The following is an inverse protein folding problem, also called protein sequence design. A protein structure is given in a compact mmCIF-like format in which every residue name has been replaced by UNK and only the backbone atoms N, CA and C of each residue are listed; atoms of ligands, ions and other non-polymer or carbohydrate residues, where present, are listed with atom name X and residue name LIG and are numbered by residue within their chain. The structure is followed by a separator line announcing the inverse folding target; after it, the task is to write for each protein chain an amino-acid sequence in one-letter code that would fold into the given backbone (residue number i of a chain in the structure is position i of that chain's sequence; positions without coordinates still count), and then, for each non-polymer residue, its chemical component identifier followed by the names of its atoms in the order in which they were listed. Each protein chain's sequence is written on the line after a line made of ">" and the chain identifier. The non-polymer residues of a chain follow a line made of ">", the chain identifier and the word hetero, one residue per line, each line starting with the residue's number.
data_IF_233388400105
#
_entry.id   IF_233388400105
#
_cell.length_a   1.000
_cell.length_b   1.000
_cell.length_c   1.000
_cell.angle_alpha   90.00
_cell.angle_beta   90.00
_cell.angle_gamma   90.00
#
_symmetry.space_group_name_H-M   'P 1'
#
loop_
_entity.id
_entity.type
_entity.pdbx_description
1 polymer ?
#
# COMPACT_ATOMS: atom_id res chain seq x y z
N UNK A 1 7.70 -10.84 -22.48
CA UNK A 1 7.99 -9.17 -22.39
C UNK A 1 8.04 -9.10 -21.33
N UNK A 2 8.86 -8.56 -20.31
CA UNK A 2 9.15 -7.80 -18.99
C UNK A 2 8.69 -6.45 -18.87
N UNK A 3 7.30 -6.07 -18.38
CA UNK A 3 7.02 -4.69 -18.57
C UNK A 3 7.48 -4.09 -17.76
N UNK A 4 8.14 -4.63 -16.26
CA UNK A 4 8.64 -3.92 -15.01
C UNK A 4 10.06 -4.30 -14.98
N UNK A 5 10.91 -4.06 -16.03
CA UNK A 5 12.86 -4.06 -15.99
C UNK A 5 13.10 -3.82 -14.97
N UNK A 6 13.48 -3.85 -14.24
CA UNK A 6 14.62 -3.68 -13.30
C UNK A 6 15.76 -2.37 -13.45
N UNK A 7 14.56 -1.45 -12.99
CA UNK A 7 14.81 0.47 -12.80
C UNK A 7 13.47 0.76 -12.13
N UNK A 8 14.02 1.24 -10.55
CA UNK A 8 13.55 1.97 -9.99
C UNK A 8 12.49 2.98 -10.48
N UNK A 9 13.49 3.24 -11.71
CA UNK A 9 12.78 4.89 -12.28
C UNK A 9 11.22 4.72 -13.49
N UNK A 10 11.37 3.30 -13.53
CA UNK A 10 10.15 3.06 -15.16
C UNK A 10 8.91 3.22 -15.04
N UNK A 11 8.51 3.24 -13.93
CA UNK A 11 6.78 3.64 -13.61
C UNK A 11 7.12 5.37 -13.54
N UNK A 12 7.25 6.01 -14.02
CA UNK A 12 7.12 7.40 -13.84
C UNK A 12 5.81 7.83 -13.11
N UNK A 13 6.09 8.43 -12.35
CA UNK A 13 5.18 8.91 -11.00
C UNK A 13 5.16 7.62 -10.04
N UNK A 14 5.40 6.74 -10.14
CA UNK A 14 4.90 5.89 -8.78
C UNK A 14 6.60 6.29 -7.68
N UNK A 15 6.09 6.11 -6.74
CA UNK A 15 6.68 6.67 -5.53
C UNK A 15 6.66 5.59 -4.70
N UNK A 16 7.85 5.57 -3.31
CA UNK A 16 7.75 4.67 -2.00
C UNK A 16 6.78 5.21 -0.97
N UNK A 17 6.58 4.42 -0.12
CA UNK A 17 5.58 4.89 1.04
C UNK A 17 6.32 5.62 1.47
N UNK A 18 7.28 6.25 1.70
CA UNK A 18 8.08 7.12 2.43
C UNK A 18 8.21 8.17 2.07
N UNK A 19 7.98 8.58 0.92
CA UNK A 19 7.43 9.94 0.35
C UNK A 19 6.05 10.02 1.18
N UNK A 20 5.08 9.02 1.74
CA UNK A 20 3.96 10.12 2.65
C UNK A 20 4.58 9.97 4.07
N UNK A 21 5.33 8.31 4.27
CA UNK A 21 5.58 8.30 5.19
C UNK A 21 7.22 7.78 6.36
N UNK A 22 7.10 9.04 7.40
CA UNK A 22 9.07 9.31 7.44
C UNK A 22 9.31 7.76 8.23
N UNK A 23 10.56 7.58 8.06
CA UNK A 23 10.96 5.95 9.24
C UNK A 23 10.48 6.60 10.64
N UNK A 24 9.95 6.42 11.48
CA UNK A 24 9.74 6.16 12.53
C UNK A 24 8.25 7.39 12.93
N UNK A 25 7.26 7.57 12.35
CA UNK A 25 5.96 7.96 12.57
C UNK A 25 5.66 7.16 12.74
N UNK A 26 5.04 7.44 13.65
CA UNK A 26 4.33 6.33 14.69
C UNK A 26 2.58 6.01 14.30
N UNK A 27 2.03 7.64 13.79
CA UNK A 27 0.75 7.39 13.16
C UNK A 27 0.37 7.97 11.80
N UNK A 28 0.08 6.95 11.30
CA UNK A 28 0.07 6.55 9.58
C UNK A 28 -1.49 7.64 9.78
N UNK A 29 -1.45 8.36 8.80
CA UNK A 29 -2.88 9.31 8.80
C UNK A 29 -3.39 8.71 7.34
N UNK A 30 -4.61 7.95 7.14
CA UNK A 30 -5.56 8.05 6.82
C UNK A 30 -5.62 8.57 5.15
N UNK A 31 -5.03 9.91 4.89
CA UNK A 31 -4.71 10.82 3.45
C UNK A 31 -3.71 9.88 3.09
N UNK A 32 -2.66 10.20 3.80
CA UNK A 32 -1.50 9.26 2.97
C UNK A 32 -1.12 8.40 2.26
N UNK A 33 -1.79 7.14 3.31
CA UNK A 33 -2.27 5.90 2.73
C UNK A 33 -3.15 6.07 1.42
N UNK A 34 -4.29 6.81 2.00
CA UNK A 34 -5.06 6.78 0.41
C UNK A 34 -4.39 7.42 -0.53
N UNK A 35 -3.80 8.40 -0.85
CA UNK A 35 -2.73 9.35 -1.61
C UNK A 35 -1.99 8.45 -2.54
N UNK A 36 -0.80 7.56 -1.37
CA UNK A 36 -0.02 6.58 -1.46
C UNK A 36 -0.60 5.68 -2.74
N UNK A 37 -1.50 4.97 -2.41
CA UNK A 37 -2.33 3.88 -3.66
C UNK A 37 -3.13 4.32 -4.81
N UNK A 38 -3.01 5.78 -4.47
CA UNK A 38 -4.41 6.16 -5.76
C UNK A 38 -2.97 6.83 -6.64
N UNK A 39 -2.35 7.13 -6.61
CA UNK A 39 -0.76 7.74 -6.80
C UNK A 39 0.05 6.62 -7.69
N UNK A 40 0.25 5.65 -7.00
CA UNK A 40 0.69 4.47 -7.56
C UNK A 40 0.16 3.53 -8.28
N UNK A 41 -1.88 3.63 -8.34
CA UNK A 41 -2.07 2.80 -9.20
C UNK A 41 -2.20 3.57 -10.66
N UNK A 42 -2.78 5.07 -10.14
CA UNK A 42 -2.21 5.84 -11.71
C UNK A 42 -1.42 5.55 -12.53
N UNK A 43 0.09 5.90 -11.71
CA UNK A 43 0.96 5.28 -12.92
C UNK A 43 1.13 3.68 -13.31
N UNK A 44 0.34 2.81 -12.62
CA UNK A 44 0.49 1.63 -13.30
C UNK A 44 -0.42 1.20 -14.35
N UNK A 45 -1.39 2.36 -14.19
CA UNK A 45 -3.14 2.22 -15.12
C UNK A 45 -2.11 2.70 -16.33
N UNK A 46 -1.55 4.16 -16.38
CA UNK A 46 -0.64 5.24 -17.51
C UNK A 46 -0.08 4.48 -18.68
N UNK A 47 1.02 3.24 -17.43
CA UNK A 47 1.90 2.59 -18.50
C UNK A 47 1.07 1.30 -18.84
N UNK A 48 0.22 0.26 -18.13
CA UNK A 48 -0.45 -0.18 -18.30
C UNK A 48 -2.13 -0.59 -18.52
N UNK A 49 -2.61 0.54 -19.54
CA UNK A 49 -3.87 0.71 -19.59
C UNK A 49 -4.77 -0.76 -19.64
N UNK A 50 -4.59 -1.60 -20.30
CA UNK A 50 -5.16 -2.50 -20.27
C UNK A 50 -5.54 -3.36 -19.16
N UNK A 51 -6.49 -3.96 -18.05
CA UNK A 51 -6.54 -5.07 -17.54
C UNK A 51 -6.55 -6.20 -17.87
N UNK A 52 -6.47 -6.86 -19.14
CA UNK A 52 -6.05 -8.23 -19.22
C UNK A 52 -4.21 -7.92 -19.39
N UNK A 53 -3.77 -7.59 -19.77
CA UNK A 53 -2.39 -6.97 -19.47
C UNK A 53 -1.87 -6.89 -18.20
N UNK A 54 -2.76 -6.03 -17.78
CA UNK A 54 -2.17 -6.11 -15.78
C UNK A 54 -2.34 -7.29 -15.16
N UNK A 55 -3.28 -7.96 -15.31
CA UNK A 55 -3.44 -9.56 -15.08
C UNK A 55 -2.99 -10.77 -15.51
N UNK A 56 -2.47 -10.30 -16.78
CA UNK A 56 -0.84 -11.23 -17.21
C UNK A 56 0.08 -11.05 -17.06
N UNK A 57 0.23 -9.50 -16.00
CA UNK A 57 1.56 -9.70 -15.85
C UNK A 57 1.17 -9.66 -14.00
N UNK A 58 0.05 -9.71 -13.23
CA UNK A 58 -0.06 -9.90 -12.07
C UNK A 58 0.69 -10.02 -10.37
N UNK A 59 1.73 -10.81 -11.55
CA UNK A 59 2.82 -11.61 -9.78
C UNK A 59 3.61 -10.21 -10.07
N UNK A 60 4.02 -9.51 -11.45
CA UNK A 60 5.23 -8.43 -11.29
C UNK A 60 4.21 -7.63 -10.91
N UNK A 61 3.48 -6.81 -10.93
CA UNK A 61 2.80 -6.00 -10.37
C UNK A 61 2.50 -5.64 -8.63
N UNK A 62 2.46 -6.95 -8.23
CA UNK A 62 2.19 -7.00 -7.24
C UNK A 62 3.80 -7.12 -6.21
N UNK A 63 5.07 -7.70 -6.98
CA UNK A 63 5.76 -7.70 -6.53
C UNK A 63 6.53 -5.99 -6.43
N UNK A 64 6.16 -5.38 -7.78
CA UNK A 64 6.80 -4.46 -7.52
C UNK A 64 5.71 -3.09 -6.87
N UNK A 65 4.56 -3.24 -6.58
CA UNK A 65 3.96 -2.34 -5.43
C UNK A 65 4.50 -2.90 -4.08
N UNK A 66 4.82 -4.37 -3.82
CA UNK A 66 5.45 -4.48 -2.34
C UNK A 66 7.20 -3.99 -2.48
N UNK A 67 7.72 -3.68 -3.38
CA UNK A 67 8.54 -2.79 -3.28
C UNK A 67 8.98 -1.54 -3.26
N UNK A 68 7.65 -1.01 -3.84
CA UNK A 68 6.90 0.41 -3.02
C UNK A 68 6.37 0.32 -1.75
N UNK A 69 5.92 -0.34 -1.30
CA UNK A 69 5.41 -0.75 0.21
C UNK A 69 6.95 -0.96 1.34
N UNK A 70 7.51 -1.66 0.28
CA UNK A 70 9.09 -1.91 1.56
C UNK A 70 9.40 -0.70 2.68
N UNK A 71 9.14 0.44 2.20
CA UNK A 71 9.97 1.43 2.72
C UNK A 71 9.25 2.71 3.23
N UNK A 72 9.10 2.66 4.75
CA UNK A 72 9.99 2.01 5.46
C UNK A 72 10.24 0.48 5.84
N UNK A 73 10.61 -0.09 6.43
CA UNK A 73 10.60 -1.56 6.83
C UNK A 73 10.28 -1.71 7.78
N UNK A 74 9.09 -2.43 7.66
CA UNK A 74 7.89 -3.50 9.15
C UNK A 74 7.34 -2.51 9.08
N UNK A 75 6.70 -1.61 7.91
CA UNK A 75 5.35 -1.26 8.44
C UNK A 75 4.31 -2.06 8.37
N UNK A 76 3.52 -1.35 8.80
CA UNK A 76 1.78 -2.74 8.79
C UNK A 76 1.63 -2.88 7.65
N UNK A 77 1.79 -1.45 6.53
CA UNK A 77 0.95 -1.76 5.44
C UNK A 77 1.69 -2.81 4.38
N UNK A 78 2.82 -2.50 4.60
CA UNK A 78 3.53 -3.88 3.86
C UNK A 78 3.41 -5.36 4.38
N UNK A 79 3.33 -5.43 5.77
CA UNK A 79 2.92 -6.52 6.14
C UNK A 79 1.70 -6.76 5.76
N UNK A 80 0.02 -6.10 5.74
CA UNK A 80 -1.02 -6.12 4.87
C UNK A 80 -1.08 -6.83 3.74
N UNK A 81 0.13 -6.28 2.84
CA UNK A 81 0.22 -6.60 1.40
C UNK A 81 0.09 -8.47 1.60
N UNK A 82 1.40 -8.41 2.22
CA UNK A 82 1.82 -9.93 2.55
C UNK A 82 1.27 -10.70 3.12
N UNK A 83 0.34 -10.29 4.17
CA UNK A 83 -0.96 -11.33 5.20
C UNK A 83 -1.47 -11.47 3.31
N UNK A 84 -2.48 -10.44 3.00
CA UNK A 84 -3.28 -10.77 1.90
C UNK A 84 -2.46 -11.73 0.73
N UNK A 85 -1.42 -11.26 -0.07
CA UNK A 85 -0.72 -12.22 -0.76
C UNK A 85 -0.79 -13.52 -0.53
N UNK A 86 -0.56 -13.81 0.92
CA UNK A 86 -0.45 -15.38 1.38
C UNK A 86 -2.02 -15.78 1.43
N UNK A 87 -3.36 -14.82 1.87
CA UNK A 87 -4.53 -15.69 1.78
C UNK A 87 -5.49 -15.68 0.82
N UNK A 88 -4.49 -14.81 -0.24
CA UNK A 88 -5.75 -14.30 -1.62
C UNK A 88 -4.58 -14.45 -2.84
N UNK A 89 -3.29 -15.36 -3.07
CA UNK A 89 -2.71 -15.13 -3.89
C UNK A 89 -2.94 -15.83 -5.29
N UNK A 90 -4.06 -16.66 -5.28
CA UNK A 90 -4.48 -16.59 -6.81
C UNK A 90 -5.42 -14.93 -7.36
N UNK A 91 -5.94 -14.18 -6.19
CA UNK A 91 -6.24 -12.82 -7.09
C UNK A 91 -5.53 -11.95 -7.68
N UNK A 92 -6.77 -11.18 -8.24
CA UNK A 92 -6.63 -10.06 -9.31
C UNK A 92 -5.55 -9.29 -8.72
N UNK A 93 -4.76 -8.61 -9.58
CA UNK A 93 -4.19 -7.51 -8.56
C UNK A 93 -4.86 -6.28 -8.23
N UNK A 94 -5.69 -6.41 -9.11
CA UNK A 94 -6.53 -4.63 -8.40
C UNK A 94 -7.20 -5.15 -7.01
N UNK A 95 -7.91 -6.56 -7.30
CA UNK A 95 -8.88 -6.91 -6.03
C UNK A 95 -8.16 -6.98 -4.17
N UNK A 96 -6.22 -7.73 -5.19
CA UNK A 96 -5.24 -7.63 -4.02
C UNK A 96 -4.97 -5.99 -3.24
N UNK A 97 -5.06 -5.34 -3.97
CA UNK A 97 -5.13 -4.02 -3.67
C UNK A 97 -5.99 -3.14 -2.67
N UNK A 98 -7.01 -3.65 -3.54
CA UNK A 98 -8.79 -3.28 -2.86
C UNK A 98 -8.83 -3.59 -1.33
N UNK A 99 -8.28 -4.92 -1.23
CA UNK A 99 -8.36 -5.40 0.00
C UNK A 99 -7.40 -5.11 1.11
N UNK A 100 -6.44 -5.04 0.36
CA UNK A 100 -5.13 -4.38 0.76
C UNK A 100 -5.39 -2.51 1.61
N UNK A 101 -5.67 -2.16 0.81
CA UNK A 101 -6.36 -0.48 0.97
C UNK A 101 -7.68 -0.85 2.19
N UNK A 102 -8.37 -1.30 2.38
CA UNK A 102 -9.23 -1.66 3.11
C UNK A 102 -8.77 -1.70 4.78
N UNK A 103 -8.31 -3.17 4.28
CA UNK A 103 -7.67 -3.49 5.90
C UNK A 103 -6.59 -2.68 6.55
N UNK A 104 -5.91 -1.76 5.80
CA UNK A 104 -5.07 -0.78 6.02
C UNK A 104 -5.76 -0.04 7.02
N UNK A 105 -7.23 0.70 6.17
CA UNK A 105 -7.78 2.14 6.67
C UNK A 105 -8.46 1.19 7.94
N UNK A 106 -8.98 0.41 8.16
CA UNK A 106 -9.62 -0.53 9.55
C UNK A 106 -8.91 -0.05 10.08
N UNK A 107 -7.88 -0.50 10.37
CA UNK A 107 -6.18 -0.44 10.92
C UNK A 107 -6.49 0.40 11.69
N UNK A 108 -5.78 1.69 11.18
CA UNK A 108 -5.61 3.49 11.15
C UNK A 108 -7.00 3.44 11.65
N UNK A 109 -7.91 3.30 11.08
CA UNK A 109 -8.83 3.86 12.46
C UNK A 109 -9.17 3.19 13.66
N UNK A 110 -9.00 2.34 13.79
CA UNK A 110 -8.76 1.34 15.48
C UNK A 110 -7.90 1.92 16.21
N UNK A 111 -6.33 2.41 15.38
CA UNK A 111 -5.65 2.96 15.81
C UNK A 111 -5.76 4.87 16.65
N UNK A 112 -6.87 5.31 15.70
CA UNK A 112 -6.95 6.72 16.20
C UNK A 112 -8.09 6.53 16.96
N UNK A 113 -9.14 5.47 17.32
CA UNK A 113 -9.87 5.41 18.01
C UNK A 113 -9.05 4.95 19.57
N UNK A 114 -8.46 4.31 19.50
CA UNK A 114 -7.27 3.45 20.82
C UNK A 114 -6.67 4.62 21.27
N UNK A 115 -5.99 5.65 20.32
CA UNK A 115 -5.06 6.77 20.87
C UNK A 115 -5.89 8.09 21.67
N UNK A 116 -7.39 8.14 21.20
CA UNK A 116 -8.35 9.46 21.62
C UNK A 116 -8.80 8.40 23.00
N UNK A 117 -9.16 7.21 23.22
CA UNK A 117 -9.60 6.91 24.20
C UNK A 117 -8.50 6.77 25.33
N UNK A 118 -6.69 7.03 24.91
CA UNK A 118 -5.71 7.08 25.98
C UNK A 118 -5.97 8.47 26.50
N UNK A 119 -5.99 9.33 25.62
CA UNK A 119 -5.88 10.34 25.83
C UNK A 119 -7.03 11.12 26.79
N UNK A 120 -8.03 10.85 26.85
CA UNK A 120 -9.44 10.64 27.52
C UNK A 120 -9.34 10.38 28.95
N UNK A 121 -8.55 9.12 28.69
CA UNK A 121 -8.26 8.36 30.60
C UNK A 121 -6.94 9.19 31.21
N UNK A 122 -6.05 9.72 30.53
CA UNK A 122 -5.07 10.84 31.09
C UNK A 122 -5.25 11.94 31.64
N UNK A 123 -6.51 12.78 30.23
CA UNK A 123 -7.18 13.87 30.91
C UNK A 123 -7.91 13.88 32.86
N UNK A 124 -8.58 12.50 32.63
CA UNK A 124 -9.48 12.70 33.81
C UNK A 124 -9.15 11.55 34.88
N UNK A 125 -7.60 11.60 35.02
CA UNK A 125 -6.71 11.25 36.39
C UNK A 125 -5.82 12.51 36.65
#
# INVERSE_FOLDING_TARGET
>A
MEIIRSSKKDLDGAVSLDHYVKKGQMDLDVTKVKRFFARNMKAIISRVPSRREREDNREQLKDFMSTLLESPPGNAISQTLEANRSKFGDSTFGHLIDITICESLAMLANQTDFNALRHMRQESG
#
